data_IF_166245204681
#
_entry.id   IF_166245204681
#
_cell.length_a   1.000
_cell.length_b   1.000
_cell.length_c   1.000
_cell.angle_alpha   90.00
_cell.angle_beta   90.00
_cell.angle_gamma   90.00
#
_symmetry.space_group_name_H-M   'P 1'
#
loop_
_entity.id
_entity.type
_entity.pdbx_description
1 polymer ?
#
# COMPACT_ATOMS: atom_id res chain seq x y z
N UNK A 1 -19.99 21.48 -10.08
CA UNK A 1 -19.32 20.73 -11.46
C UNK A 1 -18.08 21.43 -12.11
N UNK A 2 -17.19 20.92 -11.55
CA UNK A 2 -15.66 21.06 -11.63
C UNK A 2 -14.99 19.84 -12.44
N UNK A 3 -15.24 19.52 -13.96
CA UNK A 3 -14.50 18.41 -14.55
C UNK A 3 -13.78 19.06 -14.70
N UNK A 4 -12.51 19.07 -13.83
CA UNK A 4 -10.74 18.93 -14.03
C UNK A 4 -10.60 17.83 -15.16
N UNK A 5 -10.77 17.66 -16.27
CA UNK A 5 -10.04 16.56 -17.26
C UNK A 5 -9.07 16.30 -17.37
N UNK A 6 -8.40 15.27 -16.31
CA UNK A 6 -7.32 15.14 -15.91
C UNK A 6 -6.83 14.52 -17.74
N UNK A 7 -5.59 15.37 -17.87
CA UNK A 7 -5.07 15.73 -18.78
C UNK A 7 -5.02 13.48 -18.85
N UNK A 8 -5.12 13.23 -20.84
CA UNK A 8 -5.29 11.86 -20.92
C UNK A 8 -3.52 11.46 -20.49
N UNK A 9 -2.36 11.99 -21.13
CA UNK A 9 -1.33 11.42 -20.53
C UNK A 9 -1.31 11.36 -19.26
N UNK A 10 -1.42 11.97 -18.18
CA UNK A 10 -1.37 11.96 -16.60
C UNK A 10 -2.31 10.39 -16.07
N UNK A 11 -3.34 10.14 -16.83
CA UNK A 11 -4.57 9.00 -16.73
C UNK A 11 -2.68 7.82 -17.60
N UNK A 12 -2.67 8.32 -18.75
CA UNK A 12 -1.61 7.13 -19.00
C UNK A 12 -0.22 7.20 -18.24
N UNK A 13 0.28 8.05 -17.85
CA UNK A 13 1.30 7.82 -16.98
C UNK A 13 0.92 7.68 -15.51
N UNK A 14 -0.11 7.22 -15.17
CA UNK A 14 -0.74 6.57 -13.94
C UNK A 14 -0.97 5.44 -14.25
N UNK A 15 -1.37 4.91 -15.09
CA UNK A 15 -1.76 3.43 -15.39
C UNK A 15 -0.72 3.37 -16.20
N UNK A 16 0.77 3.31 -16.42
CA UNK A 16 1.98 2.67 -16.74
C UNK A 16 2.82 2.51 -15.61
N UNK A 17 1.90 3.70 -14.24
CA UNK A 17 2.79 3.65 -12.78
C UNK A 17 2.12 2.78 -12.10
N UNK A 18 0.97 2.33 -12.28
CA UNK A 18 -0.36 1.16 -11.85
C UNK A 18 -0.24 0.28 -12.94
N UNK A 19 0.36 -0.17 -13.70
CA UNK A 19 1.07 -1.43 -14.70
C UNK A 19 2.21 -1.80 -14.52
N UNK A 20 3.53 -1.34 -13.78
CA UNK A 20 4.51 -1.32 -13.20
C UNK A 20 4.66 -3.08 -13.31
N UNK A 21 4.56 -4.07 -14.34
CA UNK A 21 4.38 -5.39 -14.12
C UNK A 21 4.95 -6.03 -12.62
N UNK A 22 5.74 -5.68 -12.35
CA UNK A 22 6.43 -5.76 -10.54
C UNK A 22 5.72 -5.39 -9.73
N UNK A 23 5.12 -4.52 -9.76
CA UNK A 23 4.14 -3.66 -8.61
C UNK A 23 2.31 -4.78 -8.40
N UNK A 24 2.52 -4.94 -10.04
CA UNK A 24 0.88 -5.76 -9.86
C UNK A 24 1.42 -7.10 -9.99
N UNK A 25 2.82 -7.52 -10.26
CA UNK A 25 3.10 -8.78 -9.64
C UNK A 25 3.40 -9.30 -8.58
N UNK A 26 3.92 -8.21 -7.28
CA UNK A 26 3.65 -8.64 -6.44
C UNK A 26 1.94 -8.07 -5.46
N UNK A 27 1.48 -7.42 -6.06
CA UNK A 27 -0.10 -7.33 -5.47
C UNK A 27 -0.55 -8.67 -6.05
N UNK A 28 -0.71 -9.42 -6.80
CA UNK A 28 -1.31 -10.51 -7.05
C UNK A 28 -0.58 -12.04 -6.48
N UNK A 29 0.64 -12.01 -5.94
CA UNK A 29 1.13 -12.75 -5.31
C UNK A 29 0.84 -12.80 -3.60
N UNK A 30 0.24 -11.45 -3.50
CA UNK A 30 -0.10 -11.19 -2.01
C UNK A 30 -1.65 -11.68 -2.17
N UNK A 31 -2.30 -11.47 -3.26
CA UNK A 31 -3.72 -11.94 -3.19
C UNK A 31 -4.10 -13.36 -3.42
N UNK A 32 -2.71 -14.25 -3.75
CA UNK A 32 -2.77 -15.59 -3.92
C UNK A 32 -2.46 -16.15 -2.69
N UNK A 33 -1.83 -15.60 -1.98
CA UNK A 33 -1.38 -16.24 -0.70
C UNK A 33 -2.41 -16.60 0.77
N UNK A 34 -3.14 -17.61 0.17
CA UNK A 34 -4.45 -17.84 1.38
C UNK A 34 -3.90 -18.18 2.76
N UNK A 35 -2.77 -18.30 3.00
CA UNK A 35 -2.35 -18.88 4.56
C UNK A 35 -2.03 -18.02 5.33
N UNK A 36 -2.36 -16.46 5.10
CA UNK A 36 -2.32 -15.14 5.96
C UNK A 36 -3.65 -14.23 5.79
N UNK A 37 -4.50 -14.89 6.54
CA UNK A 37 -5.37 -13.84 6.35
C UNK A 37 -5.99 -12.56 7.17
N UNK A 38 -5.64 -11.60 6.96
CA UNK A 38 -5.54 -10.25 8.06
C UNK A 38 -6.83 -9.36 7.37
N UNK A 39 -7.47 -8.90 8.45
CA UNK A 39 -7.99 -7.35 8.13
C UNK A 39 -7.31 -6.29 7.28
N UNK A 40 -7.25 -6.01 6.03
CA UNK A 40 -6.29 -5.53 5.18
C UNK A 40 -7.51 -4.04 4.39
N UNK A 41 -6.51 -3.03 4.11
CA UNK A 41 -7.61 -1.68 4.46
C UNK A 41 -7.68 -1.39 2.35
N UNK A 42 -6.66 -2.07 1.91
CA UNK A 42 -6.72 -2.64 0.21
C UNK A 42 -6.84 -0.75 -0.47
N UNK A 43 -6.56 0.38 0.37
CA UNK A 43 -6.07 1.51 -0.40
C UNK A 43 -5.55 2.59 0.89
N UNK A 44 -4.31 2.01 1.07
CA UNK A 44 -3.38 2.49 2.06
C UNK A 44 -2.60 3.06 1.39
N UNK A 45 -2.91 4.73 1.23
CA UNK A 45 -2.10 5.65 0.68
C UNK A 45 -1.95 6.55 1.84
N UNK A 46 -0.97 7.79 1.56
CA UNK A 46 -0.94 8.60 2.43
C UNK A 46 -1.96 9.53 2.55
N UNK A 47 -2.86 10.20 1.89
CA UNK A 47 -3.63 10.99 1.86
C UNK A 47 -4.93 9.85 2.66
N UNK A 48 -5.27 8.43 3.22
CA UNK A 48 -5.83 7.76 4.21
C UNK A 48 -5.21 8.01 4.90
N UNK A 49 -4.01 8.63 5.75
CA UNK A 49 -3.53 8.16 6.93
C UNK A 49 -3.50 9.96 7.39
N UNK A 50 -4.66 9.85 8.53
CA UNK A 50 -3.92 11.14 9.22
C UNK A 50 -3.23 11.35 10.34
N UNK A 51 -1.83 12.31 10.46
CA UNK A 51 -1.10 12.20 11.18
C UNK A 51 -1.56 13.14 12.56
N UNK A 52 -2.28 12.72 13.50
CA UNK A 52 -2.12 13.88 14.83
C UNK A 52 -1.20 14.73 15.66
N UNK A 53 -0.14 13.58 15.73
CA UNK A 53 0.79 14.28 16.38
C UNK A 53 2.49 13.53 15.85
N UNK A 54 3.06 14.20 16.36
CA UNK A 54 4.54 13.49 15.78
C UNK A 54 4.84 12.04 16.06
N UNK A 55 3.95 11.40 16.62
CA UNK A 55 3.70 9.88 17.22
C UNK A 55 2.73 9.58 16.81
N UNK A 56 1.83 9.53 16.46
CA UNK A 56 0.03 8.83 16.18
C UNK A 56 -0.40 9.12 14.75
N UNK A 57 -0.80 8.35 14.27
CA UNK A 57 -1.69 8.53 12.94
C UNK A 57 -2.66 7.60 13.32
N UNK A 58 -4.25 7.50 11.99
CA UNK A 58 -4.82 7.17 12.34
C UNK A 58 -4.90 6.79 10.65
N UNK A 59 -5.33 5.80 10.50
CA UNK A 59 -6.29 5.44 8.98
C UNK A 59 -7.58 5.65 8.75
N UNK A 60 -8.02 6.43 7.63
CA UNK A 60 -9.36 6.64 7.44
C UNK A 60 -9.80 6.20 5.98
N UNK A 61 -10.87 6.36 5.48
CA UNK A 61 -11.09 5.79 4.47
C UNK A 61 -11.48 3.87 4.21
N UNK A 62 -11.98 3.71 4.82
CA UNK A 62 -12.29 1.98 5.11
C UNK A 62 -12.68 1.60 3.90
N UNK A 63 -13.52 2.17 3.17
CA UNK A 63 -14.55 1.67 1.76
C UNK A 63 -13.96 0.42 1.12
N UNK A 64 -12.70 0.26 0.82
CA UNK A 64 -12.36 -0.32 0.35
C UNK A 64 -11.84 -2.23 0.96
N UNK A 65 -11.94 -1.87 2.80
CA UNK A 65 -11.67 -2.71 3.41
C UNK A 65 -11.66 -4.55 2.98
N UNK A 66 -11.39 -5.43 3.03
CA UNK A 66 -11.84 -6.59 3.45
C UNK A 66 -10.71 -7.76 4.12
N UNK A 67 -10.77 -9.05 4.06
CA UNK A 67 -9.69 -10.04 4.23
C UNK A 67 -8.93 -10.21 2.96
N UNK A 68 -7.74 -10.21 3.13
CA UNK A 68 -6.56 -10.40 2.38
C UNK A 68 -5.55 -10.29 3.12
N UNK A 69 -4.27 -10.70 2.35
CA UNK A 69 -3.04 -11.01 2.92
C UNK A 69 -2.72 -9.17 3.26
N UNK A 70 -1.50 -9.62 4.45
CA UNK A 70 -1.46 -8.42 5.15
C UNK A 70 -0.49 -7.08 4.71
N UNK A 71 0.26 -8.41 3.68
CA UNK A 71 1.52 -7.56 2.95
C UNK A 71 0.84 -6.75 1.86
N UNK A 72 -0.71 -6.82 1.74
CA UNK A 72 -1.02 -5.74 0.60
C UNK A 72 -0.98 -4.81 0.78
N UNK A 73 -1.54 -4.45 1.98
CA UNK A 73 -1.28 -2.84 2.44
C UNK A 73 0.45 -2.07 2.66
N UNK A 74 0.95 -2.81 2.69
CA UNK A 74 2.51 -2.55 2.72
C UNK A 74 3.07 -2.17 1.50
N UNK A 75 2.81 -2.94 0.55
CA UNK A 75 3.25 -2.95 -0.85
C UNK A 75 2.14 -2.18 -1.75
N UNK A 76 0.95 -1.64 -1.22
CA UNK A 76 0.36 -0.93 -2.02
C UNK A 76 0.82 0.59 -1.54
N UNK A 77 0.94 0.83 -0.11
CA UNK A 77 1.75 2.07 0.51
C UNK A 77 3.16 2.38 -0.21
N UNK A 78 4.02 1.32 0.04
CA UNK A 78 5.39 1.42 -0.69
C UNK A 78 5.37 1.96 -2.05
N UNK A 79 4.68 1.38 -2.59
CA UNK A 79 4.39 1.11 -4.41
C UNK A 79 3.44 2.94 -4.84
N UNK A 80 2.44 3.36 -4.20
CA UNK A 80 1.55 4.67 -4.37
C UNK A 80 2.45 5.68 -3.76
N UNK A 81 3.15 5.53 -2.64
CA UNK A 81 3.63 7.07 -2.34
C UNK A 81 5.15 7.57 -2.87
N UNK A 82 5.86 6.30 -3.62
CA UNK A 82 7.07 6.45 -3.78
C UNK A 82 7.41 5.67 -5.37
N UNK A 83 8.24 6.56 -6.23
CA UNK A 83 8.86 6.32 -7.69
C UNK A 83 9.87 5.11 -7.40
N UNK A 84 9.64 4.41 -8.46
CA UNK A 84 10.45 2.52 -8.46
C UNK A 84 11.62 2.70 -8.09
N UNK A 85 13.28 3.67 -8.38
CA UNK A 85 13.93 3.74 -7.58
C UNK A 85 13.93 3.68 -5.79
N UNK A 86 12.91 4.95 -5.45
CA UNK A 86 12.94 4.79 -3.92
C UNK A 86 11.94 3.70 -3.71
N UNK A 87 11.36 2.95 -4.07
CA UNK A 87 10.78 1.40 -3.87
C UNK A 87 11.96 0.58 -3.48
N UNK A 88 12.58 0.12 -4.67
CA UNK A 88 13.93 -0.60 -4.95
C UNK A 88 14.73 -0.45 -3.83
N UNK A 89 14.81 0.83 -3.18
CA UNK A 89 16.00 1.29 -2.11
C UNK A 89 15.88 0.53 -0.74
N UNK A 90 14.16 0.84 -0.44
CA UNK A 90 13.42 0.85 1.16
C UNK A 90 12.61 -0.38 1.33
N UNK A 91 11.93 -1.14 0.42
CA UNK A 91 11.17 -2.13 0.29
C UNK A 91 12.07 -3.34 1.56
N UNK A 92 12.94 -3.68 1.44
CA UNK A 92 13.49 -4.39 2.30
C UNK A 92 13.39 -4.12 4.00
N UNK A 93 13.61 -2.84 4.08
CA UNK A 93 13.56 -2.02 5.14
C UNK A 93 12.09 -1.81 5.61
N UNK A 94 11.19 -1.98 5.15
CA UNK A 94 9.99 -1.69 5.22
C UNK A 94 9.09 -3.16 5.68
N UNK A 95 9.72 -4.01 5.08
CA UNK A 95 9.32 -5.49 4.79
C UNK A 95 9.64 -5.97 6.17
N UNK A 96 11.15 -5.46 6.54
CA UNK A 96 11.88 -6.34 7.76
C UNK A 96 11.19 -6.06 8.97
N UNK A 97 11.33 -4.32 9.19
CA UNK A 97 10.30 -3.24 9.90
C UNK A 97 8.31 -3.95 10.33
N UNK A 98 7.88 -4.44 9.36
CA UNK A 98 6.23 -4.78 9.32
C UNK A 98 6.73 -5.97 10.12
N UNK A 99 7.50 -6.83 9.80
CA UNK A 99 7.40 -8.49 10.11
C UNK A 99 8.24 -8.37 11.67
N UNK A 100 8.97 -7.74 11.93
CA UNK A 100 9.53 -7.06 13.30
C UNK A 100 8.13 -6.49 13.89
N UNK A 101 7.38 -5.63 13.65
CA UNK A 101 6.14 -5.60 14.33
C UNK A 101 4.96 -6.45 14.42
N UNK A 102 4.91 -7.35 13.66
CA UNK A 102 4.27 -8.44 13.23
C UNK A 102 4.35 -9.36 14.53
N UNK A 103 5.60 -9.62 14.44
CA UNK A 103 5.94 -11.25 15.44
C UNK A 103 5.83 -10.35 17.14
N UNK A 104 5.89 -8.78 17.38
CA UNK A 104 5.82 -8.02 18.51
C UNK A 104 4.60 -8.31 18.81
N UNK A 105 3.70 -7.89 18.46
CA UNK A 105 2.04 -8.15 18.50
C UNK A 105 1.52 -9.42 18.69
N UNK A 106 2.02 -10.59 17.92
CA UNK A 106 1.95 -11.77 18.16
C UNK A 106 2.17 -12.72 19.24
N UNK A 107 3.49 -11.91 19.98
CA UNK A 107 3.85 -12.48 20.91
C UNK A 107 3.17 -11.88 22.35
N UNK A 108 2.36 -11.15 22.48
CA UNK A 108 1.69 -10.42 23.71
C UNK A 108 0.45 -11.44 23.82
#
# INVERSE_FOLDING_TARGET
MVDNDIHPEIIELAKQFFQSSVINAKLKLCEGAEEMLSFVHRDLHFNNIIQFDHVSVKLVDWQCCGLGNPLFDVFYMICFTSDLNTVESVEKEYLDNYYICICKELEQ
#
